data_IF_395336983904
#
_entry.id   IF_395336983904
#
_cell.length_a   1.000
_cell.length_b   1.000
_cell.length_c   1.000
_cell.angle_alpha   90.00
_cell.angle_beta   90.00
_cell.angle_gamma   90.00
#
_symmetry.space_group_name_H-M   'P 1'
#
loop_
_entity.id
_entity.type
_entity.pdbx_description
1 polymer ?
#
# COMPACT_ATOMS: atom_id res chain seq x y z
N UNK A 1 -3.44 3.41 53.20
CA UNK A 1 -2.56 2.14 53.01
C UNK A 1 -3.59 2.32 51.61
N UNK A 2 -2.74 1.67 50.50
CA UNK A 2 -2.93 1.25 49.37
C UNK A 2 -1.83 1.76 48.44
N UNK A 3 -0.45 1.84 48.22
CA UNK A 3 0.35 1.75 47.64
C UNK A 3 1.78 1.07 47.81
N UNK A 4 1.46 -0.28 47.34
CA UNK A 4 2.26 -1.34 47.76
C UNK A 4 2.07 -2.34 46.37
N UNK A 5 2.37 -2.42 45.28
CA UNK A 5 1.56 -3.43 44.03
C UNK A 5 2.17 -2.89 42.92
N UNK A 6 2.80 -2.01 42.60
CA UNK A 6 4.04 -2.05 40.96
C UNK A 6 5.39 -1.54 40.85
N UNK A 7 5.97 -2.13 42.36
CA UNK A 7 7.27 -2.11 42.49
C UNK A 7 7.96 -3.38 42.05
N UNK A 8 7.37 -4.39 41.95
CA UNK A 8 8.10 -5.93 41.79
C UNK A 8 7.79 -6.35 40.68
N UNK A 9 7.40 -5.56 39.28
CA UNK A 9 7.35 -6.29 38.06
C UNK A 9 8.70 -5.43 36.80
N UNK A 10 9.43 -4.71 37.84
CA UNK A 10 10.34 -3.98 37.02
C UNK A 10 11.69 -4.55 36.90
N UNK A 11 11.71 -5.53 37.54
CA UNK A 11 13.62 -6.09 38.05
C UNK A 11 14.16 -7.92 37.05
N UNK A 12 12.80 -7.75 36.07
CA UNK A 12 13.04 -9.11 35.38
C UNK A 12 13.09 -8.85 34.29
N UNK A 13 13.22 -7.62 33.88
CA UNK A 13 13.59 -7.65 31.88
C UNK A 13 15.56 -6.90 31.88
N UNK A 14 16.37 -7.16 32.77
CA UNK A 14 17.40 -6.19 32.73
C UNK A 14 18.72 -7.36 31.67
N UNK A 15 17.91 -8.77 31.79
CA UNK A 15 18.76 -9.29 31.33
C UNK A 15 18.57 -10.15 30.10
N UNK A 16 18.20 -9.62 29.32
CA UNK A 16 18.26 -10.36 27.67
C UNK A 16 18.91 -9.38 26.74
N UNK A 17 19.67 -10.02 26.05
CA UNK A 17 20.80 -10.06 25.23
C UNK A 17 20.14 -9.19 24.48
N UNK A 18 20.70 -8.43 23.17
CA UNK A 18 20.30 -8.08 21.85
C UNK A 18 20.01 -9.02 21.25
N UNK A 19 19.12 -9.82 20.83
CA UNK A 19 19.05 -10.74 19.61
C UNK A 19 19.09 -9.92 18.26
N UNK A 20 20.37 -10.41 17.68
CA UNK A 20 20.78 -9.75 16.70
C UNK A 20 19.56 -10.05 15.24
N UNK A 21 18.81 -9.52 14.69
CA UNK A 21 17.79 -9.78 14.11
C UNK A 21 18.14 -9.18 12.42
N UNK A 22 19.54 -9.52 12.05
CA UNK A 22 19.84 -9.46 10.96
C UNK A 22 19.32 -10.27 9.89
N UNK A 23 18.17 -10.37 9.65
CA UNK A 23 17.66 -11.13 8.45
C UNK A 23 18.22 -10.14 7.30
N UNK A 24 19.00 -10.37 6.41
CA UNK A 24 19.39 -10.03 4.88
C UNK A 24 17.90 -10.21 4.32
N UNK A 25 17.46 -9.16 3.86
CA UNK A 25 16.12 -9.43 2.82
C UNK A 25 16.64 -10.45 1.86
N UNK A 26 16.46 -11.86 1.94
CA UNK A 26 16.46 -13.03 1.31
C UNK A 26 15.85 -12.72 -0.44
N UNK A 27 16.94 -12.12 -1.16
CA UNK A 27 16.41 -12.46 -2.58
C UNK A 27 16.48 -14.05 -2.58
N UNK A 28 15.25 -14.57 -2.98
CA UNK A 28 14.57 -15.11 -3.33
C UNK A 28 14.68 -15.94 -4.55
N UNK A 29 16.00 -16.39 -4.92
CA UNK A 29 16.54 -16.87 -6.20
C UNK A 29 15.56 -17.69 -6.36
N UNK A 30 14.51 -18.17 -7.56
CA UNK A 30 13.79 -18.24 -7.99
C UNK A 30 14.41 -19.04 -8.83
N UNK A 31 14.28 -20.56 -9.39
CA UNK A 31 14.45 -21.43 -10.60
C UNK A 31 13.40 -21.06 -11.47
N UNK A 32 14.28 -20.59 -12.42
CA UNK A 32 13.75 -20.16 -14.06
C UNK A 32 12.72 -20.91 -15.03
N UNK A 33 12.69 -21.79 -14.39
CA UNK A 33 11.67 -22.85 -15.18
C UNK A 33 9.97 -23.07 -14.76
N UNK A 34 9.84 -22.67 -13.98
CA UNK A 34 8.29 -22.75 -13.42
C UNK A 34 7.58 -21.44 -13.57
N UNK A 35 6.90 -21.22 -14.16
CA UNK A 35 5.70 -20.45 -14.42
C UNK A 35 5.17 -19.61 -13.04
N UNK A 36 5.28 -18.56 -12.92
CA UNK A 36 4.44 -17.56 -11.49
C UNK A 36 3.02 -17.56 -11.62
N UNK A 37 2.57 -18.11 -10.42
CA UNK A 37 0.76 -18.32 -10.28
C UNK A 37 0.36 -17.10 -9.50
N UNK A 38 -0.20 -16.51 -9.79
CA UNK A 38 -0.51 -15.25 -9.68
C UNK A 38 -2.19 -15.48 -9.41
N UNK A 39 -2.49 -15.07 -7.90
CA UNK A 39 -4.16 -15.33 -7.48
C UNK A 39 -4.47 -13.60 -7.80
N UNK A 40 -6.19 -13.78 -8.60
CA UNK A 40 -6.50 -12.89 -9.10
C UNK A 40 -8.06 -12.39 -8.74
N UNK A 41 -7.94 -11.17 -7.78
CA UNK A 41 -9.19 -10.77 -7.15
C UNK A 41 -9.71 -9.06 -7.68
N UNK A 42 -10.63 -9.25 -8.52
CA UNK A 42 -11.44 -8.00 -9.25
C UNK A 42 -11.74 -8.04 -7.94
N UNK A 43 -12.35 -8.03 -7.55
CA UNK A 43 -13.65 -7.58 -6.53
C UNK A 43 -14.74 -7.02 -6.63
N UNK A 44 -15.14 -5.22 -6.81
CA UNK A 44 -16.45 -4.86 -6.78
C UNK A 44 -16.21 -3.54 -7.72
N UNK A 45 -17.06 -2.84 -8.50
CA UNK A 45 -17.24 -1.94 -8.93
C UNK A 45 -16.85 -1.72 -10.05
N UNK A 46 -15.44 -0.88 -10.55
CA UNK A 46 -14.83 -0.44 -11.63
C UNK A 46 -13.43 -1.49 -11.48
N UNK A 47 -13.45 -2.39 -9.88
CA UNK A 47 -12.10 -3.31 -9.82
C UNK A 47 -12.68 -4.45 -10.96
N UNK A 48 -13.69 -4.71 -11.40
CA UNK A 48 -14.23 -5.80 -12.46
C UNK A 48 -13.71 -5.12 -13.84
N UNK A 49 -13.42 -4.05 -14.05
CA UNK A 49 -12.94 -3.59 -15.61
C UNK A 49 -11.40 -3.05 -15.37
N UNK A 50 -10.86 -2.28 -14.04
CA UNK A 50 -9.37 -1.97 -14.17
C UNK A 50 -8.39 -3.30 -14.32
N UNK A 51 -9.06 -4.04 -13.59
CA UNK A 51 -7.91 -5.64 -13.55
C UNK A 51 -7.38 -6.37 -14.82
N UNK A 52 -8.43 -6.71 -15.54
CA UNK A 52 -8.36 -7.39 -16.32
C UNK A 52 -7.84 -6.09 -17.59
N UNK A 53 -8.18 -4.75 -17.62
CA UNK A 53 -7.29 -3.65 -18.27
C UNK A 53 -6.25 -3.98 -18.22
N UNK A 54 -5.42 -3.91 -16.72
CA UNK A 54 -3.99 -4.19 -16.49
C UNK A 54 -3.82 -5.53 -16.65
N UNK A 55 -4.20 -6.32 -16.88
CA UNK A 55 -3.67 -8.28 -16.86
C UNK A 55 -3.36 -7.80 -18.57
N UNK A 56 -4.17 -7.22 -19.26
CA UNK A 56 -3.94 -7.15 -21.03
C UNK A 56 -2.28 -6.64 -20.89
N UNK A 57 -1.94 -5.69 -20.54
CA UNK A 57 -1.00 -4.93 -20.38
C UNK A 57 0.11 -5.53 -19.88
N UNK A 58 0.35 -6.72 -18.61
CA UNK A 58 0.87 -7.63 -18.19
C UNK A 58 1.16 -8.98 -19.21
N UNK A 59 -0.03 -9.17 -19.79
CA UNK A 59 0.48 -10.22 -20.98
C UNK A 59 1.26 -9.53 -22.51
N UNK A 60 1.09 -8.17 -22.84
CA UNK A 60 2.13 -7.70 -23.88
C UNK A 60 3.54 -7.75 -22.97
N UNK A 61 3.80 -8.15 -21.90
CA UNK A 61 5.31 -8.10 -21.15
C UNK A 61 5.86 -9.67 -22.11
N UNK A 62 5.26 -10.39 -22.24
CA UNK A 62 5.63 -11.82 -22.72
C UNK A 62 6.08 -12.41 -21.27
N UNK A 63 6.21 -12.26 -20.41
CA UNK A 63 6.19 -12.99 -19.45
C UNK A 63 5.75 -14.10 -18.85
N UNK A 64 6.11 -15.31 -18.78
CA UNK A 64 5.22 -16.92 -18.25
C UNK A 64 4.85 -16.72 -17.05
N UNK A 65 3.53 -15.84 -16.76
CA UNK A 65 2.90 -16.03 -15.43
C UNK A 65 1.64 -16.98 -15.89
N UNK A 66 0.85 -17.35 -14.80
CA UNK A 66 -0.38 -18.14 -14.43
C UNK A 66 -1.19 -17.55 -13.92
N UNK A 67 -2.84 -17.28 -14.20
CA UNK A 67 -3.63 -16.23 -13.41
C UNK A 67 -4.97 -16.96 -13.39
N UNK A 68 -5.13 -17.34 -11.36
CA UNK A 68 -6.17 -17.96 -11.07
C UNK A 68 -7.41 -16.72 -10.57
N UNK A 69 -8.08 -16.59 -10.84
CA UNK A 69 -9.15 -15.65 -10.93
C UNK A 69 -10.32 -16.38 -9.44
N UNK A 70 -10.52 -15.41 -8.61
CA UNK A 70 -11.28 -15.91 -7.53
C UNK A 70 -12.87 -14.85 -7.23
N UNK A 71 -13.73 -15.21 -7.21
CA UNK A 71 -15.04 -14.29 -7.61
C UNK A 71 -15.12 -13.56 -5.73
N UNK A 72 -14.46 -13.60 -4.97
CA UNK A 72 -14.61 -12.75 -3.98
C UNK A 72 -14.74 -11.24 -4.00
N UNK A 73 -16.02 -10.85 -3.83
CA UNK A 73 -17.01 -9.77 -3.92
C UNK A 73 -17.93 -9.92 -3.14
N UNK A 74 -18.20 -8.42 -3.17
CA UNK A 74 -20.02 -8.35 -2.83
C UNK A 74 -20.99 -9.33 -3.37
N UNK A 75 -20.31 -9.41 -4.66
CA UNK A 75 -21.84 -10.43 -5.71
C UNK A 75 -21.92 -11.89 -4.95
N UNK A 76 -20.80 -12.20 -4.79
CA UNK A 76 -20.49 -13.41 -3.91
C UNK A 76 -20.91 -13.57 -2.63
N UNK A 77 -20.73 -12.65 -2.28
CA UNK A 77 -21.55 -12.13 -0.13
C UNK A 77 -23.02 -12.06 -0.18
N UNK A 78 -23.59 -11.49 -1.01
CA UNK A 78 -24.46 -11.18 -1.27
C UNK A 78 -25.72 -12.52 -1.64
N UNK A 79 -24.94 -13.48 -2.91
CA UNK A 79 -25.22 -14.73 -3.07
C UNK A 79 -25.40 -15.85 -2.16
N UNK A 80 -24.40 -16.13 -1.21
CA UNK A 80 -24.36 -17.23 -0.87
C UNK A 80 -23.69 -16.78 1.28
N UNK A 81 -23.79 -15.50 1.41
CA UNK A 81 -23.04 -14.93 2.87
C UNK A 81 -21.75 -15.58 2.88
N UNK A 82 -20.95 -15.80 2.07
CA UNK A 82 -19.29 -16.48 1.98
C UNK A 82 -18.84 -15.05 1.32
N UNK A 83 -17.85 -14.35 2.58
CA UNK A 83 -16.45 -13.35 1.76
C UNK A 83 -15.36 -13.78 1.33
N UNK A 84 -15.00 -14.78 2.36
CA UNK A 84 -13.77 -15.24 1.84
C UNK A 84 -13.97 -16.45 2.41
N UNK A 85 -13.22 -17.63 1.94
CA UNK A 85 -13.50 -19.05 2.10
C UNK A 85 -12.48 -19.56 3.23
N UNK A 86 -12.68 -20.57 4.56
CA UNK A 86 -11.72 -20.86 4.90
C UNK A 86 -10.79 -21.53 4.73
N UNK A 87 -9.62 -21.31 4.98
CA UNK A 87 -8.31 -21.88 4.79
C UNK A 87 -7.93 -21.07 3.57
N UNK A 88 -8.46 -19.89 2.76
CA UNK A 88 -7.90 -19.05 1.86
C UNK A 88 -6.60 -18.76 2.20
N UNK A 89 -6.20 -17.50 3.27
CA UNK A 89 -4.69 -17.31 3.68
C UNK A 89 -3.92 -17.77 2.90
N UNK A 90 -3.95 -19.35 3.99
CA UNK A 90 -3.09 -20.45 3.84
C UNK A 90 -2.71 -20.83 2.41
N UNK A 91 -3.41 -21.15 1.54
CA UNK A 91 -3.67 -21.53 0.43
C UNK A 91 -3.04 -20.35 -0.62
N UNK A 92 -3.34 -19.21 -0.02
CA UNK A 92 -2.74 -18.03 -0.73
C UNK A 92 -1.42 -17.76 -0.74
N UNK A 93 -0.81 -18.48 0.32
CA UNK A 93 0.79 -17.94 0.75
C UNK A 93 1.27 -19.21 0.28
N UNK A 94 0.46 -20.69 0.21
CA UNK A 94 1.47 -21.72 -0.38
C UNK A 94 1.32 -22.03 -1.78
N UNK A 95 0.58 -21.13 -2.59
CA UNK A 95 -0.29 -21.83 -3.75
C UNK A 95 0.15 -21.02 -5.08
N UNK A 96 0.65 -19.12 -4.18
CA UNK A 96 0.65 -18.61 -4.90
C UNK A 96 2.00 -17.83 -4.57
N UNK A 97 2.59 -17.43 -5.89
CA UNK A 97 3.83 -16.59 -6.04
C UNK A 97 3.59 -15.03 -5.00
N UNK A 98 2.10 -14.27 -5.78
CA UNK A 98 1.62 -12.55 -5.72
C UNK A 98 -0.13 -12.65 -5.65
N UNK A 99 -0.87 -11.59 -5.02
CA UNK A 99 -2.04 -11.74 -5.15
C UNK A 99 -2.07 -10.25 -5.97
N UNK A 100 -3.17 -10.17 -6.90
CA UNK A 100 -3.31 -8.74 -7.70
C UNK A 100 -4.64 -8.77 -7.20
N UNK A 101 -5.31 -7.73 -6.57
CA UNK A 101 -6.66 -6.77 -5.94
C UNK A 101 -6.91 -6.06 -6.77
N UNK A 102 -8.21 -6.37 -7.23
CA UNK A 102 -8.90 -4.66 -7.33
C UNK A 102 -9.34 -4.06 -6.25
N UNK A 103 -10.45 -3.12 -6.94
CA UNK A 103 -11.00 -2.42 -5.50
C UNK A 103 -12.41 -3.63 -5.04
N UNK A 104 -12.38 -3.04 -3.41
CA UNK A 104 -13.37 -3.81 -2.77
C UNK A 104 -14.53 -2.60 -1.98
N UNK A 105 -15.27 -3.32 -2.13
CA UNK A 105 -16.85 -2.73 -1.23
C UNK A 105 -17.89 -1.85 -2.36
N UNK A 106 -18.96 -2.10 -1.53
CA UNK A 106 -20.08 -2.04 -2.48
C UNK A 106 -21.19 -1.73 -1.63
N UNK A 107 -22.13 -0.54 -1.82
CA UNK A 107 -23.37 0.08 -0.81
C UNK A 107 -24.19 -0.57 -0.44
N UNK A 108 -24.42 -2.03 -1.64
CA UNK A 108 -25.59 -3.09 -1.02
C UNK A 108 -25.22 -3.43 0.39
N UNK A 109 -24.00 -3.75 0.64
CA UNK A 109 -23.25 -4.55 1.72
C UNK A 109 -22.95 -3.29 2.59
N UNK A 110 -23.97 -2.91 3.40
CA UNK A 110 -24.32 -1.92 4.44
C UNK A 110 -23.16 -1.75 5.43
N UNK A 111 -22.70 -3.16 5.46
CA UNK A 111 -21.21 -3.01 7.23
C UNK A 111 -20.05 -3.20 6.45
N UNK A 112 -20.43 -3.31 4.61
CA UNK A 112 -18.57 -3.20 4.02
C UNK A 112 -18.05 -4.24 4.62
N UNK A 113 -18.66 -5.57 5.44
CA UNK A 113 -17.93 -6.98 6.09
C UNK A 113 -17.18 -7.46 4.89
N UNK A 114 -17.45 -7.77 3.63
CA UNK A 114 -16.86 -8.44 2.52
C UNK A 114 -15.46 -7.94 2.27
N UNK A 115 -15.40 -6.25 2.13
CA UNK A 115 -14.20 -5.78 1.35
C UNK A 115 -13.26 -5.69 3.47
N UNK A 116 -13.55 -5.57 4.71
CA UNK A 116 -12.80 -5.53 5.57
C UNK A 116 -12.39 -6.77 5.62
N UNK A 117 -13.24 -7.91 5.31
CA UNK A 117 -12.58 -9.40 5.86
C UNK A 117 -11.42 -9.88 4.84
N UNK A 118 -12.00 -9.57 3.73
CA UNK A 118 -10.72 -9.96 2.64
C UNK A 118 -9.84 -9.00 2.33
N UNK A 119 -9.99 -7.65 2.32
CA UNK A 119 -8.69 -6.77 2.73
C UNK A 119 -8.07 -6.88 3.62
N UNK A 120 -8.45 -6.52 4.63
CA UNK A 120 -7.78 -6.59 6.15
C UNK A 120 -7.25 -7.58 6.81
N UNK A 121 -7.95 -8.75 6.17
CA UNK A 121 -7.93 -10.37 6.16
C UNK A 121 -6.02 -10.74 5.70
N UNK A 122 -6.15 -10.72 4.14
CA UNK A 122 -4.74 -10.32 3.69
C UNK A 122 -4.20 -9.92 4.08
N UNK A 123 -4.11 -8.42 4.87
CA UNK A 123 -3.11 -7.55 5.40
C UNK A 123 -2.62 -8.62 7.04
N UNK A 124 -3.86 -8.94 7.77
CA UNK A 124 -3.28 -9.52 8.89
C UNK A 124 -3.01 -10.51 9.20
N UNK A 125 -3.53 -11.24 8.28
CA UNK A 125 -3.55 -13.30 8.56
C UNK A 125 -2.43 -13.90 7.74
N UNK A 126 -1.84 -12.92 6.16
CA UNK A 126 -0.91 -12.91 5.73
C UNK A 126 0.44 -12.15 6.31
N UNK A 127 0.19 -11.18 7.20
CA UNK A 127 0.89 -10.49 8.10
C UNK A 127 2.08 -9.52 6.82
N UNK A 128 1.30 -8.81 5.96
CA UNK A 128 1.70 -8.32 4.70
C UNK A 128 1.77 -6.77 5.52
N UNK A 129 2.68 -6.38 6.74
CA UNK A 129 3.24 -5.34 7.18
C UNK A 129 3.85 -4.19 6.45
N UNK A 130 4.16 -4.47 5.54
CA UNK A 130 4.89 -3.00 4.60
C UNK A 130 3.84 -2.63 3.72
N UNK A 131 2.67 -1.35 3.50
CA UNK A 131 2.79 -1.14 2.32
C UNK A 131 3.07 0.23 1.59
N UNK A 132 3.46 -0.01 0.56
CA UNK A 132 4.62 0.75 -0.22
C UNK A 132 3.70 1.52 -1.02
N UNK A 133 3.66 2.98 -1.08
CA UNK A 133 2.58 3.97 -1.71
C UNK A 133 3.97 4.46 -2.51
N UNK A 134 4.43 4.38 -4.13
CA UNK A 134 5.26 5.28 -4.77
C UNK A 134 4.13 6.51 -5.00
N UNK A 135 4.62 7.53 -5.15
CA UNK A 135 4.24 9.17 -5.55
C UNK A 135 5.13 9.72 -6.55
N UNK A 136 4.55 9.36 -7.83
CA UNK A 136 5.63 10.04 -8.71
C UNK A 136 5.10 10.78 -9.88
N UNK A 137 5.27 11.93 -9.84
CA UNK A 137 4.14 12.77 -11.09
C UNK A 137 4.91 12.21 -12.73
N UNK A 138 3.78 11.98 -13.38
CA UNK A 138 3.71 10.97 -14.26
C UNK A 138 4.39 12.70 -16.00
N UNK A 139 3.44 13.78 -15.48
CA UNK A 139 3.63 14.99 -16.00
C UNK A 139 3.42 16.03 -15.39
N UNK A 140 3.68 17.07 -15.71
CA UNK A 140 3.62 18.85 -14.98
C UNK A 140 1.88 18.89 -14.90
N UNK A 141 1.01 18.75 -15.88
CA UNK A 141 -0.12 18.74 -16.12
C UNK A 141 -1.09 18.05 -15.41
N UNK A 142 -0.69 16.89 -14.19
CA UNK A 142 -1.64 16.32 -13.42
C UNK A 142 -1.13 16.97 -11.94
N UNK A 143 -0.14 17.61 -11.72
CA UNK A 143 -0.23 18.15 -10.45
C UNK A 143 -0.86 19.59 -10.45
N UNK A 144 -1.48 19.34 -8.92
CA UNK A 144 -2.46 20.93 -8.73
C UNK A 144 -1.75 22.14 -8.72
N UNK A 145 -0.10 22.02 -7.73
CA UNK A 145 0.63 22.72 -7.78
C UNK A 145 0.92 23.58 -8.82
N UNK A 146 1.29 25.35 -8.43
CA UNK A 146 1.84 25.77 -9.56
C UNK A 146 3.21 25.66 -9.51
N UNK A 147 4.01 25.64 -10.74
CA UNK A 147 5.51 25.69 -10.91
C UNK A 147 5.89 24.82 -10.28
N UNK A 148 5.72 23.54 -10.15
CA UNK A 148 5.99 21.97 -10.00
C UNK A 148 6.12 21.33 -11.40
N UNK A 149 7.29 21.13 -11.39
CA UNK A 149 8.08 20.37 -12.35
C UNK A 149 8.14 18.71 -12.12
N UNK A 150 8.07 17.97 -12.97
CA UNK A 150 7.89 16.20 -12.57
C UNK A 150 8.93 15.62 -11.66
N UNK A 151 9.89 16.19 -12.18
CA UNK A 151 10.84 15.88 -11.11
C UNK A 151 11.13 15.79 -9.33
N UNK A 152 9.67 16.71 -9.45
CA UNK A 152 9.59 17.63 -7.93
C UNK A 152 9.00 16.51 -7.10
N UNK A 153 8.27 15.86 -7.71
CA UNK A 153 7.17 15.19 -7.32
C UNK A 153 7.71 13.17 -7.31
N UNK A 154 8.77 12.78 -6.69
CA UNK A 154 9.23 11.70 -6.55
C UNK A 154 9.51 10.74 -5.04
N UNK A 155 8.93 10.82 -4.61
CA UNK A 155 9.21 9.87 -3.24
C UNK A 155 8.00 9.10 -2.74
N UNK A 156 8.09 8.28 -1.80
CA UNK A 156 7.80 6.86 -1.40
C UNK A 156 7.72 7.13 0.11
N UNK A 157 5.84 6.32 0.66
CA UNK A 157 5.38 6.55 1.50
C UNK A 157 5.89 5.24 2.04
N UNK A 158 6.34 4.39 3.16
CA UNK A 158 6.08 3.26 3.62
C UNK A 158 5.14 3.49 4.65
N UNK A 159 3.68 2.85 4.82
CA UNK A 159 3.08 2.38 5.75
C UNK A 159 2.88 1.38 6.36
N UNK A 160 2.83 1.38 8.04
CA UNK A 160 2.89 0.71 8.73
C UNK A 160 1.55 -0.28 8.53
N UNK A 161 1.11 -1.19 8.34
CA UNK A 161 -0.02 -2.10 7.87
C UNK A 161 -0.96 -3.06 8.59
N UNK A 162 -0.26 -3.27 9.30
CA UNK A 162 -1.20 -4.65 10.11
C UNK A 162 -1.41 -4.12 11.82
N UNK A 163 -1.13 -2.85 12.34
CA UNK A 163 -1.28 -2.42 13.60
C UNK A 163 -1.98 -0.97 13.52
N UNK A 164 -2.31 -0.49 14.70
CA UNK A 164 -2.89 1.26 14.61
C UNK A 164 -4.47 0.69 15.33
N UNK A 165 -5.33 1.35 14.80
CA UNK A 165 -6.71 1.86 15.41
C UNK A 165 -7.23 0.73 14.06
N UNK A 166 -6.43 0.39 12.95
CA UNK A 166 -7.68 -0.98 12.11
C UNK A 166 -7.27 -2.07 12.65
N UNK A 167 -6.74 -2.63 13.54
CA UNK A 167 -6.94 -3.34 14.81
C UNK A 167 -8.11 -4.27 15.46
N UNK A 168 -9.01 -2.65 15.12
CA UNK A 168 -10.46 -2.85 15.57
C UNK A 168 -10.48 -3.36 17.39
N UNK A 169 -9.43 -2.97 18.05
CA UNK A 169 -9.54 -3.27 19.17
C UNK A 169 -10.54 -2.07 19.83
N UNK A 170 -11.51 -2.43 20.13
CA UNK A 170 -12.35 -1.52 21.39
C UNK A 170 -13.80 -1.61 21.39
N UNK A 171 -14.75 -0.79 21.78
CA UNK A 171 -15.71 -1.26 22.16
C UNK A 171 -16.78 -0.27 22.23
N UNK A 172 -18.36 -0.34 22.40
CA UNK A 172 -19.77 0.65 22.61
C UNK A 172 -19.76 0.53 23.91
N UNK A 173 -19.98 1.51 25.15
CA UNK A 173 -20.86 1.53 25.90
C UNK A 173 -22.17 2.10 25.83
N UNK A 174 -23.31 1.89 26.76
CA UNK A 174 -24.55 2.16 26.45
C UNK A 174 -25.18 3.06 25.36
N UNK A 175 -25.02 1.92 24.23
CA UNK A 175 -25.33 2.43 22.73
C UNK A 175 -26.37 2.96 22.72
N UNK A 176 -26.64 3.72 21.53
CA UNK A 176 -27.92 4.91 21.67
C UNK A 176 -28.52 5.27 22.52
N UNK A 177 -27.91 5.47 23.51
CA UNK A 177 -28.43 6.57 24.65
C UNK A 177 -27.47 8.05 24.80
N UNK A 178 -28.14 8.88 25.54
CA UNK A 178 -27.48 10.61 25.58
C UNK A 178 -25.57 10.00 26.34
N UNK A 179 -25.78 8.73 26.81
CA UNK A 179 -24.46 7.99 27.48
C UNK A 179 -23.48 7.51 26.78
N UNK A 180 -23.47 7.18 25.50
CA UNK A 180 -23.16 6.72 24.69
C UNK A 180 -21.39 6.63 24.97
N UNK A 181 -20.93 5.72 25.17
CA UNK A 181 -19.38 5.78 25.07
C UNK A 181 -18.81 4.91 23.87
N UNK A 182 -18.13 5.09 23.16
CA UNK A 182 -17.32 4.44 21.87
C UNK A 182 -16.00 4.69 22.06
N UNK A 183 -14.97 3.28 22.44
CA UNK A 183 -13.65 3.33 22.38
C UNK A 183 -12.88 2.68 21.54
N UNK A 184 -12.08 3.46 20.17
CA UNK A 184 -11.04 2.47 19.68
C UNK A 184 -9.82 2.74 19.87
N UNK A 185 -8.72 1.91 20.49
CA UNK A 185 -7.55 1.85 20.59
C UNK A 185 -6.58 2.07 19.15
N UNK A 186 -5.59 2.62 19.78
CA UNK A 186 -4.59 3.04 18.48
C UNK A 186 -3.43 1.57 18.98
N UNK A 187 -2.83 1.07 18.54
CA UNK A 187 -2.42 -0.40 19.20
C UNK A 187 -1.14 0.03 18.91
N UNK A 188 0.20 -0.52 19.00
CA UNK A 188 1.82 0.25 18.54
C UNK A 188 2.38 -1.09 18.83
N UNK A 189 3.27 -2.00 18.71
CA UNK A 189 4.27 -2.72 19.42
C UNK A 189 5.31 -2.71 18.67
N UNK A 190 6.52 -2.63 19.93
CA UNK A 190 7.99 -2.73 19.29
C UNK A 190 8.99 -2.89 18.34
N UNK A 191 7.79 -4.47 17.89
CA UNK A 191 7.76 -5.36 16.66
C UNK A 191 7.51 -4.42 15.48
N UNK A 192 6.32 -4.42 15.93
CA UNK A 192 5.64 -3.43 14.40
C UNK A 192 6.30 -2.11 14.13
N UNK A 193 6.48 -1.67 15.05
CA UNK A 193 7.50 -0.43 14.74
C UNK A 193 8.61 -0.24 14.33
N UNK A 194 9.73 -1.27 15.01
CA UNK A 194 10.69 -1.55 14.09
C UNK A 194 10.83 -2.02 12.88
N UNK A 195 10.40 -3.26 12.20
CA UNK A 195 10.15 -3.62 11.08
C UNK A 195 10.07 -2.89 10.36
N UNK A 196 8.96 -2.27 10.27
CA UNK A 196 8.40 -1.15 9.31
C UNK A 196 9.25 0.17 9.07
N UNK A 197 9.61 0.52 10.10
CA UNK A 197 11.37 1.48 10.33
C UNK A 197 12.62 0.64 9.26
N UNK A 198 12.67 0.06 9.77
CA UNK A 198 13.75 -1.44 8.95
C UNK A 198 13.42 -1.41 7.94
N UNK A 199 12.56 -1.64 7.34
CA UNK A 199 11.90 -1.85 5.67
C UNK A 199 12.44 -0.70 5.13
N UNK A 200 11.73 0.75 5.23
CA UNK A 200 11.90 1.81 5.29
C UNK A 200 13.29 2.50 4.90
N UNK A 201 14.17 2.02 5.23
CA UNK A 201 15.64 2.12 5.16
C UNK A 201 16.57 1.22 4.53
N UNK A 202 15.84 0.26 4.36
CA UNK A 202 16.15 -0.92 3.61
C UNK A 202 15.78 -0.99 1.69
N UNK A 203 14.71 -0.63 1.93
CA UNK A 203 13.88 -0.19 0.45
C UNK A 203 14.32 0.81 0.43
N UNK A 204 15.33 2.52 0.98
CA UNK A 204 16.02 3.56 0.65
C UNK A 204 17.26 3.04 0.73
N UNK A 205 17.97 1.93 0.62
CA UNK A 205 19.22 1.83 -0.22
C UNK A 205 19.49 1.12 -1.23
N UNK A 206 17.64 -0.22 -1.32
CA UNK A 206 17.65 -0.98 -2.56
C UNK A 206 17.36 0.33 -3.53
N UNK A 207 16.60 1.17 -3.61
CA UNK A 207 16.13 2.33 -4.54
C UNK A 207 17.24 3.14 -4.84
N UNK A 208 18.19 3.23 -3.79
CA UNK A 208 19.10 4.25 -4.04
C UNK A 208 18.39 5.64 -3.56
N UNK A 209 17.55 5.76 -2.82
CA UNK A 209 17.45 6.49 -2.17
C UNK A 209 17.73 7.25 -0.82
N UNK A 210 18.05 8.64 -0.48
CA UNK A 210 19.07 8.84 0.33
C UNK A 210 18.09 9.53 1.90
N UNK A 211 17.11 9.59 1.65
CA UNK A 211 16.53 10.69 3.07
C UNK A 211 15.62 9.45 3.44
N UNK A 212 15.49 9.48 4.67
CA UNK A 212 14.34 8.66 5.21
C UNK A 212 13.67 9.37 6.61
N UNK A 213 12.41 9.90 6.32
CA UNK A 213 11.63 11.22 6.77
C UNK A 213 10.44 9.65 7.56
N UNK A 214 10.57 9.95 9.41
CA UNK A 214 9.53 9.10 9.81
C UNK A 214 8.77 10.56 10.24
N UNK A 215 7.44 10.15 10.12
CA UNK A 215 6.44 11.10 10.36
C UNK A 215 5.43 10.49 11.29
N UNK A 216 4.94 11.03 12.69
CA UNK A 216 4.01 10.86 13.76
C UNK A 216 3.37 11.99 13.97
N UNK A 217 2.76 11.59 15.63
CA UNK A 217 1.97 13.14 16.07
C UNK A 217 2.19 12.95 17.34
N UNK A 218 3.72 13.07 17.84
CA UNK A 218 4.21 12.00 19.52
C UNK A 218 4.33 13.76 20.08
N UNK A 219 4.11 15.01 19.73
CA UNK A 219 3.94 15.94 20.52
C UNK A 219 2.49 15.83 21.27
N UNK A 220 1.01 15.55 20.57
CA UNK A 220 -0.06 14.90 21.38
C UNK A 220 -0.03 13.30 21.84
N UNK A 221 0.29 12.38 20.85
CA UNK A 221 0.05 11.02 21.01
C UNK A 221 1.72 10.74 21.92
N UNK A 222 1.80 11.32 22.49
CA UNK A 222 3.08 11.13 23.59
C UNK A 222 3.45 9.67 24.10
N UNK A 223 2.36 8.26 23.98
CA UNK A 223 2.88 7.14 24.46
C UNK A 223 2.84 6.43 23.53
N UNK A 224 2.27 6.46 22.10
CA UNK A 224 2.32 5.35 20.66
C UNK A 224 3.37 6.58 20.54
N UNK A 225 3.50 7.93 20.00
CA UNK A 225 4.63 8.41 19.47
C UNK A 225 5.65 8.02 20.16
N UNK A 226 5.71 8.44 21.10
CA UNK A 226 7.21 8.19 22.37
C UNK A 226 7.60 6.49 21.88
N UNK A 227 7.32 5.88 21.29
CA UNK A 227 7.98 4.37 21.27
C UNK A 227 8.25 4.62 19.52
N UNK A 228 7.13 5.25 19.00
CA UNK A 228 8.23 5.62 17.28
C UNK A 228 9.63 6.81 17.09
N UNK A 229 9.26 7.46 18.42
CA UNK A 229 10.48 8.17 18.17
C UNK A 229 11.86 7.60 18.61
N UNK A 230 11.64 6.73 19.93
CA UNK A 230 12.93 5.99 20.45
C UNK A 230 12.99 4.59 19.37
N UNK A 231 12.75 4.11 18.72
CA UNK A 231 12.98 2.94 17.96
C UNK A 231 13.41 3.79 16.51
N UNK A 232 12.78 4.89 15.97
CA UNK A 232 13.31 5.44 14.97
C UNK A 232 14.96 5.70 14.70
N UNK A 233 15.58 6.71 16.16
CA UNK A 233 16.65 6.71 16.95
C UNK A 233 17.34 5.71 16.68
N UNK A 234 17.25 4.36 17.10
CA UNK A 234 17.79 2.99 17.51
C UNK A 234 18.06 2.90 15.84
N UNK A 235 17.15 2.36 15.06
CA UNK A 235 16.91 2.31 13.74
C UNK A 235 18.22 2.64 12.93
N UNK A 236 17.68 4.08 12.61
CA UNK A 236 18.58 5.11 12.26
C UNK A 236 20.01 5.34 12.45
N UNK A 237 20.80 5.03 13.86
CA UNK A 237 21.84 5.06 14.00
C UNK A 237 23.02 3.28 13.47
N UNK A 238 21.65 2.37 13.00
CA UNK A 238 22.42 1.88 11.61
C UNK A 238 22.91 2.03 10.19
N UNK A 239 21.99 2.94 9.79
CA UNK A 239 22.16 3.03 8.71
C UNK A 239 22.88 4.35 8.31
N UNK A 240 24.05 4.97 8.50
CA UNK A 240 24.68 6.30 8.93
C UNK A 240 24.60 6.43 7.73
N UNK A 241 24.62 6.10 5.94
CA UNK A 241 24.78 6.32 4.89
C UNK A 241 23.77 7.01 4.60
N UNK A 242 22.54 7.21 5.01
CA UNK A 242 20.70 7.79 4.79
C UNK A 242 20.82 9.07 5.78
N UNK A 243 20.67 10.16 5.30
CA UNK A 243 19.85 11.26 6.26
C UNK A 243 18.53 11.34 6.86
N UNK A 244 18.42 11.52 7.92
CA UNK A 244 17.33 11.01 8.81
C UNK A 244 16.49 12.45 9.33
N UNK A 245 15.02 12.12 9.23
CA UNK A 245 14.60 13.69 9.89
C UNK A 245 13.17 13.22 10.61
N UNK A 246 12.39 14.16 10.88
CA UNK A 246 11.40 13.82 11.53
C UNK A 246 10.36 15.38 11.29
N UNK A 247 8.95 14.84 11.09
CA UNK A 247 8.05 15.93 10.98
C UNK A 247 7.04 15.17 11.55
N UNK A 248 6.27 16.20 12.17
CA UNK A 248 4.81 15.68 12.64
C UNK A 248 3.86 15.84 11.58
N UNK A 249 2.80 15.21 11.66
CA UNK A 249 2.13 14.69 10.33
C UNK A 249 1.53 15.83 9.89
N UNK A 250 0.70 16.78 10.92
CA UNK A 250 0.27 18.05 10.50
C UNK A 250 1.19 18.85 9.50
N UNK A 251 2.37 19.38 9.61
CA UNK A 251 3.55 20.13 9.17
C UNK A 251 4.27 18.90 7.78
N UNK A 252 3.84 17.79 7.48
CA UNK A 252 4.07 16.65 6.73
C UNK A 252 3.12 16.95 5.54
N UNK A 253 1.78 17.25 6.27
CA UNK A 253 0.79 17.27 4.91
C UNK A 253 1.20 19.18 4.37
N UNK A 254 1.40 20.03 5.37
CA UNK A 254 1.64 21.36 5.17
C UNK A 254 3.08 21.47 3.92
N UNK A 255 3.82 20.55 4.06
CA UNK A 255 5.23 20.62 3.38
C UNK A 255 4.90 19.57 2.27
N UNK A 256 3.75 18.89 2.24
CA UNK A 256 3.91 18.41 1.09
C UNK A 256 2.98 19.18 -0.44
N UNK A 257 2.41 20.02 0.11
CA UNK A 257 1.85 21.11 -0.53
C UNK A 257 2.59 22.11 -0.54
N UNK A 258 3.30 22.59 0.16
CA UNK A 258 4.21 23.86 -0.27
C UNK A 258 5.82 23.45 -0.53
N UNK A 259 5.90 22.28 -1.10
CA UNK A 259 8.06 21.81 -1.74
C UNK A 259 7.93 20.42 -1.03
N UNK A 260 6.75 19.59 -2.27
CA UNK A 260 7.04 18.01 -2.40
C UNK A 260 8.38 17.85 -2.34
N UNK A 261 9.84 18.63 -3.28
CA UNK A 261 10.83 17.77 -3.77
C UNK A 261 11.69 17.00 -2.64
N UNK A 262 11.30 18.34 -1.32
CA UNK A 262 12.36 17.63 -0.17
C UNK A 262 12.04 16.59 0.41
N UNK A 263 11.24 15.45 -0.15
CA UNK A 263 10.75 14.33 0.38
C UNK A 263 11.33 13.38 -0.06
N UNK A 264 11.93 12.09 -0.23
CA UNK A 264 12.74 11.15 -0.36
C UNK A 264 11.85 9.46 -0.49
N UNK A 265 11.70 8.96 0.79
CA UNK A 265 11.07 8.05 1.69
C UNK A 265 10.47 8.69 2.99
N UNK A 266 9.40 8.15 2.75
CA UNK A 266 8.43 8.70 4.23
C UNK A 266 8.21 7.57 4.91
N UNK A 267 7.86 7.58 5.92
CA UNK A 267 7.73 6.26 6.73
C UNK A 267 6.91 6.39 8.21
N UNK A 268 5.57 5.54 8.39
CA UNK A 268 4.97 6.74 9.28
C UNK A 268 3.58 5.55 9.54
N UNK A 269 3.31 5.59 10.76
CA UNK A 269 1.82 4.58 11.04
C UNK A 269 1.14 3.99 9.94
N UNK A 270 0.11 3.13 10.56
CA UNK A 270 -1.35 2.57 9.66
C UNK A 270 -2.36 3.87 9.22
N UNK A 271 -2.71 4.26 10.07
CA UNK A 271 -3.77 5.54 9.71
C UNK A 271 -2.87 7.11 9.34
N UNK A 272 -1.95 7.21 9.36
CA UNK A 272 -1.10 8.43 8.83
C UNK A 272 -0.50 7.86 7.34
N UNK A 273 -0.65 7.47 7.31
CA UNK A 273 0.17 6.73 5.99
C UNK A 273 -1.05 6.91 5.36
N UNK A 274 -2.40 6.42 5.74
CA UNK A 274 -3.72 6.00 5.07
C UNK A 274 -4.05 7.75 4.29
N UNK A 275 -3.81 8.35 5.54
CA UNK A 275 -4.29 9.87 5.07
C UNK A 275 -3.41 10.63 4.24
N UNK A 276 -1.96 10.54 4.55
CA UNK A 276 -0.96 11.52 3.81
C UNK A 276 -0.55 10.60 2.55
N UNK A 277 -1.48 9.47 2.08
CA UNK A 277 -1.32 8.92 1.05
C UNK A 277 -2.18 9.60 -0.38
N UNK A 278 -3.53 9.76 0.26
CA UNK A 278 -4.07 10.04 -0.53
C UNK A 278 -4.20 11.33 -0.82
N UNK A 279 -3.61 12.54 0.25
CA UNK A 279 -2.97 13.72 -0.19
C UNK A 279 -1.70 13.78 -1.54
N UNK A 280 -1.12 12.56 -0.96
CA UNK A 280 0.07 12.76 -2.03
C UNK A 280 -0.33 12.37 -3.86
N UNK A 281 -1.34 11.12 -3.16
CA UNK A 281 -2.29 10.73 -4.78
C UNK A 281 -2.45 11.93 -5.68
N UNK A 282 -2.85 12.86 -4.64
CA UNK A 282 -3.46 14.06 -5.45
C UNK A 282 -2.13 14.92 -6.68
N UNK A 283 -0.91 15.24 -5.77
CA UNK A 283 -0.30 15.58 -6.42
C UNK A 283 0.62 14.97 -7.22
N UNK A 284 0.17 13.66 -7.85
CA UNK A 284 0.86 12.93 -8.83
C UNK A 284 -0.23 12.71 -9.96
N UNK A 285 -1.57 13.09 -10.08
CA UNK A 285 -2.87 12.92 -10.61
C UNK A 285 -4.06 12.58 -10.59
N UNK A 286 -3.97 12.49 -8.83
CA UNK A 286 -5.32 11.16 -8.34
C UNK A 286 -5.19 10.17 -8.22
N UNK A 287 -5.72 9.51 -7.19
CA UNK A 287 -5.97 8.20 -7.07
C UNK A 287 -6.31 7.14 -7.92
N UNK A 288 -7.04 7.47 -9.88
CA UNK A 288 -6.51 6.76 -10.19
C UNK A 288 -5.50 6.69 -10.80
N UNK A 289 -3.99 6.97 -10.78
CA UNK A 289 -2.97 6.51 -11.31
C UNK A 289 -1.75 6.05 -10.17
N UNK A 290 -2.62 5.89 -8.81
CA UNK A 290 -1.46 5.25 -7.88
C UNK A 290 -1.58 4.23 -7.75
N UNK A 291 -0.71 3.19 -7.48
CA UNK A 291 -0.50 2.08 -7.47
C UNK A 291 0.39 1.58 -5.82
N UNK A 292 -0.05 0.50 -5.48
CA UNK A 292 0.59 0.26 -4.33
C UNK A 292 0.88 -1.41 -4.18
N UNK A 293 1.51 -1.42 -3.19
CA UNK A 293 2.00 -2.65 -2.74
C UNK A 293 1.57 -2.75 -1.13
N UNK A 294 1.20 -4.43 -0.80
CA UNK A 294 1.13 -4.54 0.60
C UNK A 294 2.43 -5.92 1.07
N UNK A 295 3.39 -6.01 1.28
CA UNK A 295 4.10 -6.60 1.58
C UNK A 295 4.94 -7.12 2.60
N UNK A 296 5.24 -8.41 2.27
CA UNK A 296 6.15 -9.00 3.24
C UNK A 296 7.37 -9.64 2.51
N UNK A 297 8.58 -9.30 2.64
CA UNK A 297 9.30 -9.28 1.68
C UNK A 297 9.80 -11.16 1.96
N UNK A 298 10.25 -11.69 0.78
CA UNK A 298 9.93 -12.77 0.64
C UNK A 298 8.77 -14.00 0.72
N UNK A 299 7.59 -13.72 1.06
CA UNK A 299 6.22 -14.43 1.24
C UNK A 299 5.52 -13.44 -0.27
N UNK A 300 4.48 -14.43 -0.54
CA UNK A 300 3.50 -13.85 -1.09
C UNK A 300 2.58 -12.80 -0.99
N UNK A 301 2.81 -11.72 -1.58
CA UNK A 301 2.50 -10.05 -1.43
C UNK A 301 1.53 -9.85 -2.35
N UNK A 302 0.81 -8.58 -1.88
CA UNK A 302 -0.68 -8.31 -2.69
C UNK A 302 -0.24 -7.36 -3.48
N UNK A 303 -0.80 -6.89 -4.29
CA UNK A 303 -0.81 -5.58 -5.26
C UNK A 303 -2.25 -5.19 -5.43
N UNK A 304 -2.25 -4.09 -5.21
CA UNK A 304 -3.79 -3.20 -5.47
C UNK A 304 -3.50 -1.85 -5.70
N UNK A 305 -4.29 -1.09 -6.64
CA UNK A 305 -4.48 -0.09 -6.94
C UNK A 305 -5.09 0.94 -5.92
N UNK A 306 -4.55 2.02 -5.58
CA UNK A 306 -4.97 2.98 -4.51
C UNK A 306 -6.82 3.39 -4.50
N UNK A 307 -7.37 3.47 -5.43
CA UNK A 307 -8.18 3.86 -5.64
C UNK A 307 -9.71 2.97 -4.86
N UNK A 308 -10.53 3.54 -4.49
CA UNK A 308 -11.36 1.92 -3.80
C UNK A 308 -12.82 1.55 -5.68
N UNK A 309 -13.25 1.13 -4.91
CA UNK A 309 -14.75 0.64 -6.03
C UNK A 309 -15.39 1.35 -6.84
N UNK A 310 -15.65 2.58 -6.96
CA UNK A 310 -16.20 3.74 -7.48
C UNK A 310 -17.48 3.46 -7.98
N UNK A 311 -18.41 2.86 -7.06
CA UNK A 311 -19.82 2.04 -7.64
C UNK A 311 -20.57 2.94 -8.76
N UNK A 312 -20.63 4.07 -8.62
CA UNK A 312 -21.08 5.34 -9.61
C UNK A 312 -20.36 4.71 -11.14
N UNK A 313 -18.81 4.43 -11.35
CA UNK A 313 -18.14 4.47 -12.53
C UNK A 313 -18.41 3.02 -13.09
N UNK A 314 -18.79 2.05 -12.32
CA UNK A 314 -18.54 0.67 -12.67
C UNK A 314 -19.62 0.82 -13.84
N UNK A 315 -19.28 -0.29 -15.00
CA UNK A 315 -19.81 -0.61 -16.11
C UNK A 315 -20.06 0.30 -17.31
N UNK A 316 -19.18 1.52 -17.02
CA UNK A 316 -19.17 2.59 -17.88
C UNK A 316 -17.93 2.94 -18.81
N UNK A 317 -17.04 2.05 -18.52
CA UNK A 317 -15.57 1.76 -19.37
C UNK A 317 -14.89 3.54 -19.44
N UNK A 318 -14.75 3.82 -18.11
CA UNK A 318 -14.36 5.58 -18.11
C UNK A 318 -13.72 5.64 -16.43
N UNK A 319 -13.80 4.47 -15.75
CA UNK A 319 -12.47 4.36 -14.81
C UNK A 319 -10.53 4.33 -15.45
N UNK A 320 -10.23 5.12 -15.35
CA UNK A 320 -8.57 5.24 -14.90
C UNK A 320 -7.81 3.77 -14.78
N UNK A 321 -6.96 2.83 -15.70
CA UNK A 321 -6.80 1.91 -15.66
C UNK A 321 -4.93 2.03 -14.62
N UNK A 322 -4.14 3.27 -14.93
CA UNK A 322 -3.37 3.43 -14.74
C UNK A 322 -2.93 2.81 -13.21
N UNK A 323 -3.81 2.83 -12.35
CA UNK A 323 -3.63 2.68 -10.67
C UNK A 323 -3.25 1.20 -10.77
N UNK A 324 -4.03 0.45 -11.29
CA UNK A 324 -3.71 -1.30 -11.84
C UNK A 324 -2.59 -1.30 -12.01
N UNK A 325 -2.49 -0.61 -13.58
CA UNK A 325 -1.29 -1.16 -14.34
C UNK A 325 0.18 -0.97 -13.36
N UNK A 326 -0.11 0.72 -12.68
CA UNK A 326 1.13 0.99 -11.94
C UNK A 326 1.28 -0.61 -10.77
N UNK A 327 0.12 -0.77 -10.39
CA UNK A 327 0.57 -2.21 -9.17
C UNK A 327 0.60 -3.09 -9.99
N UNK A 328 0.27 -3.48 -11.44
CA UNK A 328 0.89 -4.68 -11.60
C UNK A 328 2.25 -4.75 -12.00
N UNK A 329 2.89 -3.41 -12.27
CA UNK A 329 4.33 -3.12 -12.34
C UNK A 329 5.33 -3.28 -11.41
N UNK A 330 4.49 -2.92 -10.43
CA UNK A 330 4.97 -3.13 -8.84
C UNK A 330 5.03 -4.63 -8.80
N UNK A 331 4.16 -5.50 -8.93
CA UNK A 331 3.81 -6.79 -8.37
C UNK A 331 4.95 -7.47 -9.85
N UNK A 332 5.47 -6.93 -10.84
CA UNK A 332 6.39 -7.78 -11.52
C UNK A 332 8.02 -7.13 -11.13
N UNK A 333 8.02 -6.70 -10.49
CA UNK A 333 9.28 -6.05 -10.39
C UNK A 333 9.44 -6.58 -8.97
N UNK A 334 8.90 -6.82 -8.14
CA UNK A 334 8.85 -7.54 -7.11
C UNK A 334 9.21 -9.45 -7.23
N UNK A 335 8.36 -9.42 -8.08
CA UNK A 335 8.72 -10.81 -8.58
C UNK A 335 10.55 -10.92 -9.53
N UNK A 336 10.76 -9.97 -9.59
CA UNK A 336 12.38 -10.07 -10.24
C UNK A 336 12.15 -9.68 -12.12
N UNK A 337 11.30 -9.69 -12.53
CA UNK A 337 10.62 -9.00 -13.65
C UNK A 337 10.43 -7.46 -13.74
N UNK A 338 11.93 -6.84 -13.61
CA UNK A 338 12.38 -5.32 -13.21
C UNK A 338 12.20 -4.45 -14.53
N UNK A 339 12.82 -5.71 -15.63
CA UNK A 339 12.80 -4.58 -17.34
C UNK A 339 11.86 -4.48 -17.34
N UNK A 340 10.62 -5.88 -17.71
CA UNK A 340 8.72 -5.73 -17.89
C UNK A 340 8.27 -4.19 -16.96
N UNK A 341 8.59 -4.59 -16.04
CA UNK A 341 8.09 -3.38 -15.05
C UNK A 341 8.45 -2.09 -15.25
N UNK A 342 9.77 -1.89 -15.53
CA UNK A 342 10.48 -0.65 -16.40
C UNK A 342 9.39 -0.36 -17.69
N UNK A 343 9.50 -1.33 -18.57
CA UNK A 343 8.44 -0.86 -19.65
C UNK A 343 7.43 -0.45 -19.56
N UNK A 344 6.73 -1.50 -18.62
CA UNK A 344 5.10 -0.53 -18.54
C UNK A 344 5.59 0.61 -17.73
N UNK A 345 6.06 1.21 -16.78
CA UNK A 345 5.91 2.27 -16.46
C UNK A 345 6.47 3.13 -17.31
N UNK A 346 7.25 3.11 -17.87
CA UNK A 346 7.63 3.47 -19.59
C UNK A 346 6.27 4.31 -20.47
N UNK A 347 5.64 3.34 -20.94
CA UNK A 347 4.68 3.10 -21.66
C UNK A 347 3.34 3.83 -20.92
N UNK A 348 3.17 3.41 -19.72
CA UNK A 348 2.72 4.67 -18.56
C UNK A 348 2.89 6.17 -18.94
N UNK A 349 3.47 6.17 -18.50
CA UNK A 349 4.27 7.49 -18.83
C UNK A 349 4.25 8.46 -20.07
N UNK A 350 4.54 7.78 -21.43
CA UNK A 350 4.34 7.66 -22.69
C UNK A 350 2.78 8.12 -22.75
N UNK A 351 1.45 7.37 -22.53
CA UNK A 351 0.04 7.37 -22.83
C UNK A 351 -0.38 8.73 -21.87
N UNK A 352 0.55 9.22 -20.49
CA UNK A 352 -0.08 10.61 -20.13
C UNK A 352 0.43 11.90 -21.04
N UNK A 353 1.95 11.59 -21.58
CA UNK A 353 2.66 12.70 -22.41
C UNK A 353 1.81 12.83 -23.71
N UNK A 354 1.02 11.76 -24.05
CA UNK A 354 0.58 11.86 -25.39
C UNK A 354 -1.22 11.83 -24.94
N UNK A 355 -1.90 12.09 -23.92
CA UNK A 355 -2.71 12.47 -24.24
C UNK A 355 -3.73 11.14 -24.31
N UNK A 356 -2.89 10.18 -24.38
CA UNK A 356 -3.37 8.81 -25.01
C UNK A 356 -4.18 8.46 -23.23
N UNK A 357 -5.38 8.72 -22.66
CA UNK A 357 -5.86 7.92 -21.35
C UNK A 357 -7.03 8.57 -21.00
N UNK A 358 -7.99 8.34 -19.57
CA UNK A 358 -8.96 8.49 -19.37
C UNK A 358 -9.39 10.36 -19.19
N UNK A 359 -10.66 10.27 -18.74
CA UNK A 359 -11.31 11.62 -18.57
C UNK A 359 -10.94 12.45 -17.49
N UNK A 360 -10.21 11.88 -16.18
CA UNK A 360 -10.15 11.90 -14.75
C UNK A 360 -8.72 13.06 -15.29
N UNK A 361 -7.74 12.49 -16.26
CA UNK A 361 -6.42 12.93 -16.42
C UNK A 361 -6.56 13.77 -17.38
N UNK A 362 -7.57 14.05 -18.40
CA UNK A 362 -7.58 14.91 -19.42
C UNK A 362 -7.49 14.56 -20.56
N UNK A 363 -7.67 12.79 -20.84
CA UNK A 363 -8.03 11.86 -21.98
C UNK A 363 -9.07 12.16 -22.43
N UNK A 364 -9.14 11.20 -23.37
CA UNK A 364 -10.36 10.95 -24.34
C UNK A 364 -10.89 9.60 -24.32
N UNK A 365 -9.87 8.39 -23.63
CA UNK A 365 -10.01 7.09 -24.54
C UNK A 365 -10.87 6.66 -22.76
N UNK A 366 -11.96 4.94 -23.03
CA UNK A 366 -12.05 4.70 -22.19
C UNK A 366 -11.05 3.76 -21.71
N UNK A 367 -11.46 3.06 -20.21
CA UNK A 367 -10.55 2.21 -19.67
C UNK A 367 -9.93 0.72 -20.80
N UNK A 368 -10.77 0.25 -21.27
CA UNK A 368 -10.28 -0.68 -22.25
C UNK A 368 -9.09 -0.09 -23.41
N UNK A 369 -9.92 1.14 -24.15
CA UNK A 369 -9.10 1.46 -24.74
C UNK A 369 -7.77 2.29 -24.66
N UNK A 370 -7.26 2.68 -23.49
CA UNK A 370 -6.51 3.10 -22.85
C UNK A 370 -5.22 1.91 -22.52
N UNK A 371 -5.76 0.81 -21.82
CA UNK A 371 -4.83 0.24 -21.21
C UNK A 371 -4.57 -0.78 -22.76
N UNK A 372 -5.70 -0.92 -23.96
CA UNK A 372 -4.78 -1.42 -25.29
C UNK A 372 -3.78 -0.53 -25.69
N UNK A 373 -4.06 0.94 -25.64
CA UNK A 373 -3.03 1.50 -26.64
C UNK A 373 -1.58 1.12 -25.42
N UNK A 374 -1.14 1.24 -23.71
CA UNK A 374 -0.39 1.00 -23.31
C UNK A 374 0.26 -0.61 -23.99
N UNK A 375 -0.88 -1.15 -23.77
CA UNK A 375 -0.01 -2.65 -24.00
C UNK A 375 0.30 -3.02 -25.47
N UNK A 376 -0.10 -2.15 -26.37
CA UNK A 376 0.35 -1.73 -27.36
C UNK A 376 2.08 -1.31 -27.25
N UNK A 377 2.46 0.02 -26.60
CA UNK A 377 3.61 0.03 -26.45
C UNK A 377 4.77 -0.99 -25.99
N UNK A 378 4.18 -1.71 -24.65
CA UNK A 378 4.53 -2.31 -24.31
C UNK A 378 5.41 -3.47 -25.16
N UNK A 379 4.57 -3.90 -25.90
CA UNK A 379 5.07 -4.82 -26.56
C UNK A 379 5.74 -4.82 -28.04
N UNK A 380 6.28 -3.27 -28.15
CA UNK A 380 7.21 -2.97 -28.86
C UNK A 380 8.58 -3.09 -28.19
#
# INVERSE_FOLDING_TARGET
MQAIGIALVFSYFQSLNPISLHHPMILVSFSSMDKRRIAVVPGDGIGKEVIPAALEVVRATSVALEFTEFDWSADRYLKDGTTIPPGAFEMLGRDFDAIFVGALGDPRVKTNIHAKEILLGMRFEMDLYANVRPVKLLHESLCPLKGVERKDVDFVVIRENTEGPYMDAGGILKKGTLDEVAIQNEIHTRKGVERIIRFAFEYAREHKRKKVLMADKSNAMTISGGLWQRVFKIVAAEYADIETSHMYIDALCMHMVRDPKQFDVIVTNNVFGDIVTDLAAALQGGLGVAGSANLHPGRTSMFEPVHGSAPPFAGKDIANPIGAITSAAMMLDYLGYKMEASRINAAVRLAVEQGMTTADIGGKLGTKACAAWIAEQVGK
#
